data_IF_317961619745
#
_entry.id   IF_317961619745
#
_cell.length_a   1.000
_cell.length_b   1.000
_cell.length_c   1.000
_cell.angle_alpha   90.00
_cell.angle_beta   90.00
_cell.angle_gamma   90.00
#
_symmetry.space_group_name_H-M   'P 1'
#
loop_
_entity.id
_entity.type
_entity.pdbx_description
1 polymer ?
#
# COMPACT_ATOMS: atom_id res chain seq x y z
N UNK A 1 3.48 -2.68 -18.82
CA UNK A 1 4.02 -2.11 -17.31
C UNK A 1 2.84 -1.94 -16.67
N UNK A 2 3.43 -2.31 -15.54
CA UNK A 2 2.23 -1.79 -14.70
C UNK A 2 2.48 -0.35 -13.71
N UNK A 3 2.05 0.49 -13.76
CA UNK A 3 2.69 1.63 -13.30
C UNK A 3 2.11 1.47 -11.56
N UNK A 4 1.33 0.68 -11.15
CA UNK A 4 0.89 0.33 -9.81
C UNK A 4 1.62 1.10 -8.45
N UNK A 5 2.90 0.49 -8.72
CA UNK A 5 4.47 0.53 -8.13
C UNK A 5 4.77 2.37 -7.43
N UNK A 6 4.73 3.19 -8.85
CA UNK A 6 4.80 4.28 -9.15
C UNK A 6 3.70 5.04 -8.35
N UNK A 7 2.12 5.01 -8.82
CA UNK A 7 1.45 5.08 -8.40
C UNK A 7 1.06 5.19 -6.84
N UNK A 8 1.40 3.95 -6.08
CA UNK A 8 1.30 4.09 -4.48
C UNK A 8 2.43 5.34 -3.78
N UNK A 9 3.45 5.13 -4.66
CA UNK A 9 4.56 6.33 -4.14
C UNK A 9 3.84 7.60 -4.52
N UNK A 10 3.50 7.76 -5.25
CA UNK A 10 2.88 9.26 -5.85
C UNK A 10 1.57 9.39 -5.18
N UNK A 11 0.85 8.84 -4.85
CA UNK A 11 -0.49 9.15 -3.99
C UNK A 11 0.38 9.29 -2.32
N UNK A 12 1.09 8.40 -1.87
CA UNK A 12 1.57 8.24 -0.59
C UNK A 12 2.58 9.82 -0.77
N UNK A 13 3.10 10.21 -1.44
CA UNK A 13 3.76 11.36 -1.38
C UNK A 13 2.83 13.26 -1.49
N UNK A 14 1.63 12.76 -2.16
CA UNK A 14 0.96 13.50 -2.60
C UNK A 14 0.05 14.14 -1.25
N UNK A 15 -0.19 12.89 -0.27
CA UNK A 15 -1.13 13.21 0.89
C UNK A 15 0.22 13.02 2.39
N UNK A 16 1.53 13.57 2.17
CA UNK A 16 2.29 13.76 2.74
C UNK A 16 2.10 12.69 3.97
N UNK A 17 2.19 11.48 3.62
CA UNK A 17 2.10 10.28 4.24
C UNK A 17 3.35 10.00 4.18
N UNK A 18 3.92 9.16 5.62
CA UNK A 18 5.11 8.42 5.49
C UNK A 18 4.41 7.02 5.18
N UNK A 19 4.99 5.67 5.19
CA UNK A 19 5.26 4.78 4.88
C UNK A 19 4.23 3.74 6.31
N UNK A 20 4.83 4.27 7.12
CA UNK A 20 4.51 3.65 8.62
C UNK A 20 3.11 4.20 8.68
N UNK A 21 2.64 5.64 8.17
CA UNK A 21 0.89 6.06 8.08
C UNK A 21 0.42 5.11 7.47
N UNK A 22 1.03 4.94 6.61
CA UNK A 22 -0.23 4.08 5.15
C UNK A 22 -0.06 2.43 5.81
N UNK A 23 0.93 1.91 6.40
CA UNK A 23 0.74 0.97 7.01
C UNK A 23 -0.55 0.78 7.92
N UNK A 24 0.06 1.85 8.78
CA UNK A 24 -1.03 1.62 9.87
C UNK A 24 -2.57 1.92 9.88
N UNK A 25 -2.79 2.61 8.25
CA UNK A 25 -3.98 2.84 7.75
C UNK A 25 -4.03 1.26 7.49
N UNK A 26 -3.70 0.82 6.26
CA UNK A 26 -3.99 -0.52 5.86
C UNK A 26 -4.38 -1.58 6.86
N UNK A 27 -3.68 -1.56 8.31
CA UNK A 27 -4.02 -2.47 9.36
C UNK A 27 -5.46 -2.61 9.44
N UNK A 28 -6.28 -1.32 9.01
CA UNK A 28 -7.85 -1.29 9.69
C UNK A 28 -8.34 -1.88 8.73
N UNK A 29 -8.00 -2.30 7.58
CA UNK A 29 -8.89 -2.77 6.19
C UNK A 29 -8.65 -4.36 6.07
N UNK A 30 -7.43 -4.95 6.89
CA UNK A 30 -6.72 -6.00 6.69
C UNK A 30 -7.09 -7.04 7.79
N UNK A 31 -7.61 -8.49 6.78
CA UNK A 31 -8.04 -9.27 8.02
C UNK A 31 -6.86 -9.83 9.26
N UNK A 32 -6.89 -10.49 10.19
CA UNK A 32 -5.89 -10.81 11.21
C UNK A 32 -5.15 -11.66 9.98
N UNK A 33 -5.42 -12.53 9.72
CA UNK A 33 -4.59 -13.45 8.47
C UNK A 33 -3.28 -12.31 7.88
N UNK A 34 -4.08 -11.13 7.40
CA UNK A 34 -2.49 -10.70 6.54
C UNK A 34 -2.34 -9.15 7.06
N UNK A 35 -1.80 -9.34 8.48
CA UNK A 35 -1.85 -7.91 9.21
C UNK A 35 -0.12 -8.11 9.36
N UNK A 36 0.25 -8.94 8.91
CA UNK A 36 2.14 -8.94 8.42
C UNK A 36 2.49 -7.68 7.47
N UNK A 37 1.98 -6.94 7.27
CA UNK A 37 2.42 -6.01 6.57
C UNK A 37 3.51 -4.76 7.46
N UNK A 38 4.32 -4.63 6.72
CA UNK A 38 5.48 -3.81 7.58
C UNK A 38 5.65 -2.26 6.83
N UNK A 39 6.51 -1.42 6.94
CA UNK A 39 7.14 -0.90 6.22
C UNK A 39 8.27 -1.14 4.82
N UNK A 40 8.61 -2.35 5.51
CA UNK A 40 9.97 -2.67 4.17
C UNK A 40 8.86 -3.43 3.37
N UNK A 41 7.55 -4.03 3.39
CA UNK A 41 6.93 -4.37 2.71
C UNK A 41 6.34 -3.52 1.57
N UNK A 42 6.26 -2.32 2.24
CA UNK A 42 5.65 -1.35 1.27
C UNK A 42 6.85 -0.50 0.51
N UNK A 43 8.01 -0.54 0.83
CA UNK A 43 9.52 0.08 0.13
C UNK A 43 9.55 -0.95 -0.87
N UNK A 44 9.05 -2.39 -0.70
CA UNK A 44 9.25 -3.29 -1.72
C UNK A 44 7.93 -3.06 -3.31
N UNK A 45 6.69 -2.91 -2.82
CA UNK A 45 5.75 -2.89 -3.49
C UNK A 45 6.28 -1.47 -4.44
N UNK A 46 6.62 -0.38 -3.33
CA UNK A 46 7.02 1.14 -4.03
C UNK A 46 8.52 0.67 -5.16
N UNK A 47 9.12 -0.33 -4.62
CA UNK A 47 10.10 -0.40 -5.96
C UNK A 47 9.83 -1.09 -6.92
N UNK A 48 8.53 -1.46 -7.07
CA UNK A 48 8.01 -2.73 -8.40
C UNK A 48 9.47 -4.12 -7.95
N UNK A 49 9.25 -3.94 -6.98
CA UNK A 49 10.23 -5.74 -6.59
C UNK A 49 9.11 -6.71 -5.83
N UNK A 50 8.18 -6.35 -5.26
CA UNK A 50 6.73 -7.60 -5.48
C UNK A 50 5.25 -6.66 -5.32
N UNK A 51 4.60 -7.18 -6.07
CA UNK A 51 3.12 -7.16 -5.69
C UNK A 51 2.10 -7.31 -4.57
N UNK A 52 1.65 -6.81 -3.92
CA UNK A 52 0.68 -7.14 -2.97
C UNK A 52 -0.43 -8.06 -3.51
N UNK A 53 -0.31 -9.25 -2.99
CA UNK A 53 -1.69 -9.69 -3.05
C UNK A 53 -2.82 -8.92 -3.33
N UNK A 54 -4.35 -9.47 -3.71
CA UNK A 54 -5.66 -8.69 -4.04
C UNK A 54 -6.23 -8.02 -2.77
N UNK A 55 -5.87 -9.09 -2.10
CA UNK A 55 -6.82 -8.70 -0.43
C UNK A 55 -5.90 -7.31 -0.11
N UNK A 56 -4.83 -7.79 0.04
CA UNK A 56 -3.85 -6.55 0.40
C UNK A 56 -3.78 -5.30 -0.33
N UNK A 57 -3.83 -5.49 -1.92
CA UNK A 57 -3.55 -4.46 -2.74
C UNK A 57 -4.84 -3.38 -2.53
N UNK A 58 -6.22 -4.11 -2.22
CA UNK A 58 -7.87 -3.64 -2.39
C UNK A 58 -7.30 -2.54 -0.72
N UNK A 59 -6.34 -2.93 0.04
CA UNK A 59 -6.53 -2.60 1.64
C UNK A 59 -5.92 -1.34 1.46
N UNK A 60 -4.34 -1.60 0.37
CA UNK A 60 -3.70 -0.36 -0.03
C UNK A 60 -4.40 0.54 -0.20
N UNK A 61 -5.14 0.36 -1.27
CA UNK A 61 -6.02 1.50 -2.04
C UNK A 61 -6.96 1.90 -1.24
N UNK A 62 -7.82 1.50 -0.23
CA UNK A 62 -8.31 2.04 0.94
C UNK A 62 -7.98 2.62 1.48
N UNK A 63 -6.43 2.73 1.80
CA UNK A 63 -5.57 3.49 2.68
C UNK A 63 -5.06 4.78 2.50
N UNK A 64 -4.76 4.55 0.77
CA UNK A 64 -4.62 5.82 0.24
C UNK A 64 -5.89 6.66 -0.33
N UNK A 65 -6.82 5.96 -0.49
CA UNK A 65 -8.37 6.82 -0.94
C UNK A 65 -8.41 7.03 -2.29
N UNK A 66 -7.57 5.58 -3.01
CA UNK A 66 -7.75 5.58 -4.39
C UNK A 66 -8.81 4.25 -4.63
N UNK A 67 -9.62 4.90 -5.67
CA UNK A 67 -11.04 4.00 -5.94
C UNK A 67 -10.25 2.73 -6.95
N UNK A 68 -9.47 3.17 -7.56
CA UNK A 68 -8.71 2.49 -9.15
C UNK A 68 -6.81 2.29 -9.22
N UNK A 69 -6.51 0.99 -8.72
CA UNK A 69 -5.19 1.13 -8.78
C UNK A 69 -5.06 -0.23 -9.54
#
# INVERSE_FOLDING_TARGET
MSNWSSRIRAERERQNLTREQVVQRMLQFLPDSEKAVTTRTLMAWEAGEREPRVTVGLALALALGVEDM
#
